data_IF_929102517763
#
_entry.id   IF_929102517763
#
_cell.length_a   1.000
_cell.length_b   1.000
_cell.length_c   1.000
_cell.angle_alpha   90.00
_cell.angle_beta   90.00
_cell.angle_gamma   90.00
#
_symmetry.space_group_name_H-M   'P 1'
#
loop_
_entity.id
_entity.type
_entity.pdbx_description
1 polymer ?
#
# COMPACT_ATOMS: atom_id res chain seq x y z
N UNK A 1 -14.87 21.75 -11.61
CA UNK A 1 -15.07 22.02 -10.34
C UNK A 1 -15.78 22.79 -9.22
N UNK A 2 -15.66 22.43 -8.02
CA UNK A 2 -17.15 23.37 -7.75
C UNK A 2 -15.80 24.38 -6.68
N UNK A 3 -15.62 25.51 -6.37
CA UNK A 3 -14.42 26.81 -5.45
C UNK A 3 -14.15 26.05 -4.51
N UNK A 4 -15.22 25.13 -3.51
CA UNK A 4 -14.60 24.97 -2.26
C UNK A 4 -13.27 24.22 -2.40
N UNK A 5 -13.59 23.08 -3.44
CA UNK A 5 -12.48 22.24 -3.63
C UNK A 5 -11.44 22.42 -4.54
N UNK A 6 -11.60 23.36 -5.14
CA UNK A 6 -10.17 24.08 -5.82
C UNK A 6 -9.41 24.83 -5.08
N UNK A 7 -10.16 25.34 -3.98
CA UNK A 7 -9.38 25.93 -3.16
C UNK A 7 -8.59 24.95 -1.89
N UNK A 8 -9.41 23.84 -1.83
CA UNK A 8 -8.36 22.24 -0.85
C UNK A 8 -7.49 22.33 -1.84
N UNK A 9 -7.84 22.12 -2.63
CA UNK A 9 -6.38 21.03 -3.95
C UNK A 9 -5.45 22.18 -4.07
N UNK A 10 -5.44 23.17 -3.85
CA UNK A 10 -4.35 24.37 -3.93
C UNK A 10 -4.19 24.79 -2.66
N UNK A 11 -4.17 24.59 -1.25
CA UNK A 11 -3.59 24.09 -0.02
C UNK A 11 -3.08 23.03 -0.12
N UNK A 12 -3.58 21.87 -0.75
CA UNK A 12 -2.98 20.46 -0.51
C UNK A 12 -1.55 20.26 -1.05
N UNK A 13 -1.53 20.99 -2.59
CA UNK A 13 -0.52 21.62 -3.58
C UNK A 13 0.67 22.42 -2.65
N UNK A 14 0.28 23.16 -1.94
CA UNK A 14 1.06 23.88 -0.85
C UNK A 14 2.07 23.55 -0.43
N UNK A 15 1.01 22.64 0.52
CA UNK A 15 0.98 21.71 1.78
C UNK A 15 2.52 20.30 1.14
N UNK A 16 2.06 19.84 -0.30
CA UNK A 16 3.14 18.79 -0.71
C UNK A 16 3.76 19.30 -1.26
N UNK A 17 4.18 20.77 -1.79
CA UNK A 17 5.27 21.01 -2.01
C UNK A 17 6.39 21.68 -1.12
N UNK A 18 5.36 22.27 0.34
CA UNK A 18 6.55 22.86 1.38
C UNK A 18 6.84 20.89 2.08
N UNK A 19 6.41 20.05 2.24
CA UNK A 19 6.93 18.53 2.46
C UNK A 19 8.12 18.12 1.71
N UNK A 20 8.05 18.74 -0.13
CA UNK A 20 9.20 17.92 -0.94
C UNK A 20 10.39 19.17 -0.63
N UNK A 21 10.29 20.04 0.36
CA UNK A 21 11.58 20.84 0.95
C UNK A 21 12.33 20.31 1.93
N UNK A 22 11.29 20.09 3.09
CA UNK A 22 11.87 19.32 4.07
C UNK A 22 12.63 18.40 3.83
N UNK A 23 11.55 17.13 2.89
CA UNK A 23 12.29 15.76 2.70
C UNK A 23 13.80 15.75 1.97
N UNK A 24 13.63 16.37 1.13
CA UNK A 24 14.78 17.32 0.41
C UNK A 24 15.94 17.60 1.30
N UNK A 25 16.05 18.58 2.00
CA UNK A 25 16.82 19.04 2.94
C UNK A 25 17.14 17.90 3.82
N UNK A 26 16.00 17.19 4.24
CA UNK A 26 16.67 15.93 5.39
C UNK A 26 17.49 14.77 4.79
N UNK A 27 16.69 14.38 3.28
CA UNK A 27 17.93 13.21 2.71
C UNK A 27 18.95 13.80 1.78
N UNK A 28 19.11 14.92 2.04
CA UNK A 28 20.26 15.77 0.51
C UNK A 28 21.32 16.33 1.64
N UNK A 29 20.90 16.48 3.15
CA UNK A 29 21.83 17.41 4.02
C UNK A 29 22.63 16.01 4.55
N UNK A 30 24.18 16.20 4.23
CA UNK A 30 25.51 15.53 5.08
C UNK A 30 24.94 15.13 6.19
N UNK A 31 24.50 15.85 7.55
CA UNK A 31 24.51 15.52 8.60
C UNK A 31 23.10 14.48 8.74
N UNK A 32 22.17 14.36 8.20
CA UNK A 32 20.64 13.40 8.54
C UNK A 32 20.78 12.75 7.19
N UNK A 33 20.95 13.06 6.09
CA UNK A 33 20.82 12.15 4.91
C UNK A 33 21.37 10.77 4.94
N UNK A 34 20.51 10.01 4.26
CA UNK A 34 21.38 8.59 3.70
C UNK A 34 22.27 8.51 2.96
N UNK A 35 23.39 7.51 3.03
CA UNK A 35 24.24 7.61 2.36
C UNK A 35 23.92 7.38 0.67
N UNK A 36 22.92 6.78 0.57
CA UNK A 36 22.86 6.05 -0.72
C UNK A 36 22.46 7.45 -1.61
N UNK A 37 21.24 8.51 -1.06
CA UNK A 37 21.41 9.38 -1.87
C UNK A 37 22.39 10.87 -1.61
N UNK A 38 23.49 10.48 -0.28
CA UNK A 38 24.44 11.35 -0.25
C UNK A 38 25.23 11.26 -1.57
N UNK A 39 25.26 10.17 -2.09
CA UNK A 39 26.23 9.50 -3.47
C UNK A 39 25.55 9.61 -4.27
N UNK A 40 24.18 9.93 -4.63
CA UNK A 40 23.70 10.29 -5.87
C UNK A 40 23.63 10.99 -6.92
N UNK A 41 23.35 12.01 -5.57
CA UNK A 41 23.62 13.77 -5.95
C UNK A 41 25.21 14.08 -6.67
N UNK A 42 26.54 13.31 -5.81
CA UNK A 42 27.50 13.56 -6.64
C UNK A 42 27.44 13.14 -7.91
N UNK A 43 26.99 11.62 -7.98
CA UNK A 43 27.27 10.65 -9.69
C UNK A 43 26.79 11.83 -10.20
N UNK A 44 25.04 12.35 -10.12
CA UNK A 44 24.70 13.19 -10.90
C UNK A 44 25.12 14.79 -11.24
N UNK A 45 26.20 15.13 -10.33
CA UNK A 45 26.49 16.81 -10.17
C UNK A 45 25.66 17.39 -9.97
N UNK A 46 24.57 17.41 -8.78
CA UNK A 46 23.44 18.06 -8.76
C UNK A 46 23.47 18.32 -7.31
N UNK A 47 22.91 20.07 -7.11
CA UNK A 47 22.54 20.46 -5.86
C UNK A 47 21.12 20.54 -5.42
N UNK A 48 20.72 18.75 -5.19
CA UNK A 48 19.52 18.57 -5.07
C UNK A 48 18.83 18.96 -4.81
N UNK A 49 18.91 19.78 -3.19
CA UNK A 49 18.43 20.83 -2.09
C UNK A 49 18.09 22.40 -2.88
N UNK A 50 19.26 22.50 -3.65
CA UNK A 50 18.83 24.26 -4.16
C UNK A 50 18.05 23.57 -5.63
N UNK A 51 18.25 22.54 -5.91
CA UNK A 51 17.07 22.39 -7.28
C UNK A 51 15.94 22.15 -7.47
N UNK A 52 15.31 21.35 -6.22
CA UNK A 52 14.19 20.34 -5.97
C UNK A 52 13.62 21.71 -4.75
N UNK A 53 12.50 22.45 -4.91
CA UNK A 53 11.85 23.35 -3.85
C UNK A 53 10.23 23.02 -4.08
N UNK A 54 9.93 22.44 -4.67
CA UNK A 54 8.80 22.07 -5.46
C UNK A 54 8.54 20.10 -5.45
N UNK A 55 7.47 19.83 -5.28
CA UNK A 55 7.25 18.62 -6.23
C UNK A 55 7.18 18.56 -7.79
N UNK A 56 6.36 19.24 -8.22
CA UNK A 56 7.23 19.30 -9.86
C UNK A 56 8.86 19.71 -10.20
N UNK A 57 9.77 19.75 -9.51
CA UNK A 57 11.15 19.98 -9.65
C UNK A 57 11.74 18.55 -9.24
N UNK A 58 10.88 17.68 -8.91
CA UNK A 58 11.18 16.09 -9.08
C UNK A 58 11.52 15.22 -10.02
N UNK A 59 10.94 16.13 -11.08
CA UNK A 59 11.20 15.42 -12.73
C UNK A 59 12.61 15.98 -13.20
N UNK A 60 13.47 16.98 -12.37
CA UNK A 60 14.69 16.93 -12.43
C UNK A 60 15.78 16.13 -12.22
N UNK A 61 15.37 14.92 -11.14
CA UNK A 61 15.67 13.56 -10.85
C UNK A 61 15.84 12.70 -11.68
N UNK A 62 16.04 11.69 -12.15
CA UNK A 62 16.11 10.37 -12.83
C UNK A 62 14.98 9.57 -12.16
N UNK A 63 14.41 8.68 -12.74
CA UNK A 63 13.37 7.53 -12.29
C UNK A 63 14.20 7.24 -11.09
N UNK A 64 13.38 6.51 -10.25
CA UNK A 64 13.98 5.78 -9.51
C UNK A 64 13.87 4.35 -9.99
N UNK A 65 15.09 3.55 -10.10
CA UNK A 65 15.33 2.51 -10.48
C UNK A 65 14.94 0.95 -9.16
N UNK A 66 14.19 0.43 -9.73
CA UNK A 66 13.57 -1.15 -8.89
C UNK A 66 14.98 -1.68 -7.91
N UNK A 67 15.71 -1.81 -8.99
CA UNK A 67 16.92 -2.71 -8.91
C UNK A 67 18.03 -2.73 -7.75
N UNK A 68 18.00 -0.83 -7.73
CA UNK A 68 18.44 -0.36 -6.29
C UNK A 68 18.35 -0.68 -4.50
N UNK A 69 17.21 -1.29 -4.70
CA UNK A 69 16.32 -1.97 -3.46
C UNK A 69 16.80 -3.08 -3.37
N UNK A 70 17.31 -3.93 -4.43
CA UNK A 70 17.76 -5.16 -4.24
C UNK A 70 19.37 -5.71 -4.51
N UNK A 71 19.69 -6.48 -3.14
CA UNK A 71 20.94 -7.07 -3.37
C UNK A 71 21.36 -5.62 -1.85
N UNK A 72 22.84 -5.90 -1.93
CA UNK A 72 23.85 -4.75 -1.41
C UNK A 72 23.35 -4.45 0.03
N UNK A 73 24.19 -4.07 1.05
CA UNK A 73 23.57 -3.59 2.02
C UNK A 73 22.86 -2.57 2.59
N UNK A 74 21.80 -2.94 3.16
CA UNK A 74 20.59 -2.16 3.37
C UNK A 74 20.79 -1.39 4.37
N UNK A 75 21.60 -0.95 5.02
CA UNK A 75 22.27 -0.29 6.11
C UNK A 75 22.80 1.27 4.95
N UNK A 76 22.97 1.09 3.57
CA UNK A 76 22.90 2.28 2.91
C UNK A 76 21.54 3.13 2.57
N UNK A 77 20.70 2.36 2.63
CA UNK A 77 19.51 3.32 3.12
C UNK A 77 18.75 3.94 4.02
N UNK A 78 19.95 3.57 5.35
CA UNK A 78 19.41 4.05 6.87
C UNK A 78 20.15 5.87 6.79
N UNK A 79 19.33 7.02 6.89
CA UNK A 79 19.28 8.43 7.12
C UNK A 79 20.11 8.26 8.62
N UNK A 80 21.00 9.21 8.52
CA UNK A 80 21.85 9.12 9.10
C UNK A 80 21.68 10.05 10.67
N UNK A 81 20.22 10.68 10.40
CA UNK A 81 19.46 11.43 11.48
C UNK A 81 18.67 10.40 11.80
N UNK A 82 18.51 9.03 11.61
CA UNK A 82 17.69 8.04 12.36
C UNK A 82 19.03 6.89 12.87
N UNK A 83 19.96 7.07 12.71
CA UNK A 83 20.93 6.25 13.17
C UNK A 83 20.48 6.18 15.01
N UNK A 84 20.65 4.89 15.45
CA UNK A 84 20.71 4.32 16.92
C UNK A 84 18.82 4.14 17.14
N UNK A 85 18.46 4.61 16.30
CA UNK A 85 16.64 3.86 16.65
C UNK A 85 16.30 2.26 16.45
N UNK A 86 15.77 2.04 17.04
CA UNK A 86 15.28 0.57 16.31
C UNK A 86 14.51 0.84 15.20
N UNK A 87 14.84 -0.67 14.29
CA UNK A 87 14.90 -0.75 13.04
C UNK A 87 13.92 -1.66 12.84
N UNK A 88 13.22 -2.00 11.35
CA UNK A 88 12.73 -3.56 10.74
C UNK A 88 13.64 -3.36 9.13
N UNK A 89 13.33 -4.45 8.85
CA UNK A 89 13.63 -4.68 7.22
C UNK A 89 12.61 -5.61 7.31
N UNK A 90 12.03 -5.04 5.88
CA UNK A 90 10.68 -5.27 5.29
C UNK A 90 10.98 -5.73 3.71
N UNK A 91 10.74 -6.79 3.22
CA UNK A 91 11.21 -7.28 1.98
C UNK A 91 9.33 -7.02 1.22
N UNK A 92 9.69 -7.33 0.13
CA UNK A 92 8.36 -7.66 -1.26
C UNK A 92 8.83 -9.11 -1.21
N UNK A 93 7.29 -9.58 -2.05
CA UNK A 93 7.01 -10.68 -2.53
C UNK A 93 8.33 -11.52 -3.01
N UNK A 94 9.21 -10.82 -3.85
CA UNK A 94 10.27 -11.59 -4.84
C UNK A 94 10.04 -12.68 -5.95
N UNK A 95 8.66 -11.87 -6.30
CA UNK A 95 7.82 -12.60 -7.34
C UNK A 95 8.39 -12.35 -8.75
N UNK A 96 9.80 -11.37 -8.86
CA UNK A 96 9.84 -11.06 -9.85
C UNK A 96 11.70 -11.02 -9.94
N UNK A 97 11.98 -11.79 -8.86
CA UNK A 97 13.49 -12.03 -8.51
C UNK A 97 13.94 -11.80 -7.33
N UNK A 98 15.13 -11.34 -6.67
CA UNK A 98 15.32 -11.02 -5.41
C UNK A 98 14.92 -9.92 -4.82
N UNK A 99 14.09 -10.31 -3.41
CA UNK A 99 13.23 -9.43 -3.02
C UNK A 99 14.19 -8.42 -2.98
N UNK A 100 13.02 -6.97 -3.16
CA UNK A 100 13.10 -5.34 -2.67
C UNK A 100 13.41 -5.45 -0.78
N UNK A 101 14.52 -4.57 -0.30
CA UNK A 101 14.29 -4.80 1.04
C UNK A 101 14.37 -2.85 1.34
N UNK A 102 13.88 -3.01 2.60
CA UNK A 102 13.44 -1.48 2.94
C UNK A 102 13.87 -1.60 4.51
N UNK A 103 14.17 -0.57 4.95
CA UNK A 103 14.12 -0.22 6.49
C UNK A 103 13.02 0.85 6.58
N UNK A 104 12.65 0.02 7.66
CA UNK A 104 11.28 1.20 8.23
C UNK A 104 11.24 1.12 9.94
N UNK A 105 11.19 2.28 10.47
CA UNK A 105 10.94 2.45 12.20
C UNK A 105 9.55 2.88 12.46
N UNK A 106 8.91 3.88 11.71
CA UNK A 106 7.91 4.29 12.52
C UNK A 106 6.65 4.64 11.15
N UNK A 107 7.37 4.76 9.47
CA UNK A 107 6.14 5.03 8.79
C UNK A 107 4.92 4.40 8.66
N UNK A 108 5.21 2.23 8.95
CA UNK A 108 3.98 1.82 8.56
C UNK A 108 3.29 2.48 9.99
N UNK A 109 3.32 2.74 11.04
CA UNK A 109 2.59 3.02 11.99
C UNK A 109 2.17 3.99 12.27
N UNK A 110 2.73 5.09 11.45
CA UNK A 110 1.90 6.50 10.71
C UNK A 110 0.68 6.27 9.85
N UNK A 111 1.35 5.52 8.69
CA UNK A 111 -0.27 5.15 7.97
C UNK A 111 -1.01 4.34 8.32
N UNK A 112 -0.66 3.67 9.65
CA UNK A 112 -1.78 2.84 9.88
C UNK A 112 -3.20 3.45 10.58
N UNK A 113 -2.11 4.40 11.29
CA UNK A 113 -2.96 5.45 12.35
C UNK A 113 -3.23 6.52 11.39
N UNK A 114 -3.29 7.02 9.92
CA UNK A 114 -3.77 8.05 9.32
C UNK A 114 -4.92 6.93 8.52
N UNK A 115 -4.58 5.39 8.27
CA UNK A 115 -5.93 4.84 7.52
C UNK A 115 -6.73 4.62 9.09
N UNK A 116 -6.41 4.28 10.17
CA UNK A 116 -7.40 4.20 11.34
C UNK A 116 -9.02 5.03 11.25
N UNK A 117 -8.04 6.16 10.77
CA UNK A 117 -9.21 7.81 10.82
C UNK A 117 -10.17 7.27 10.03
N UNK A 118 -9.68 6.95 8.74
CA UNK A 118 -10.93 6.76 7.75
C UNK A 118 -11.77 5.63 8.21
N UNK A 119 -11.75 4.66 9.22
CA UNK A 119 -12.35 3.39 9.42
C UNK A 119 -13.64 4.20 10.03
N UNK A 120 -14.83 3.29 10.25
CA UNK A 120 -16.50 4.32 11.20
C UNK A 120 -16.26 3.13 11.87
N UNK A 121 -16.00 4.12 13.31
CA UNK A 121 -16.16 3.50 14.55
C UNK A 121 -17.39 2.48 14.60
N UNK A 122 -18.25 1.99 13.91
CA UNK A 122 -19.50 1.84 13.96
C UNK A 122 -19.08 -0.06 13.55
N UNK A 123 -18.34 -0.12 12.52
CA UNK A 123 -18.12 -0.80 11.79
C UNK A 123 -16.74 -1.25 11.99
N UNK A 124 -16.14 -0.95 12.37
CA UNK A 124 -14.75 -1.47 12.62
C UNK A 124 -14.20 -0.39 14.59
N UNK A 125 -14.90 -0.89 15.56
CA UNK A 125 -15.23 -0.96 16.69
C UNK A 125 -13.88 -0.88 17.13
N UNK A 126 -13.52 0.62 18.18
CA UNK A 126 -12.67 0.75 19.39
C UNK A 126 -12.45 -0.41 20.21
N UNK A 127 -11.52 -1.34 20.22
CA UNK A 127 -11.39 -2.25 21.98
C UNK A 127 -11.78 -3.44 20.87
N UNK A 128 -12.05 -3.73 19.81
CA UNK A 128 -12.30 -4.85 19.17
C UNK A 128 -11.09 -6.01 19.20
N UNK A 129 -11.02 -6.68 18.85
CA UNK A 129 -9.92 -7.63 18.32
C UNK A 129 -10.19 -7.78 16.96
N UNK A 130 -9.00 -7.95 16.01
CA UNK A 130 -8.34 -8.16 14.59
C UNK A 130 -8.10 -9.48 14.13
N UNK A 131 -8.40 -10.23 13.31
CA UNK A 131 -8.05 -10.91 12.79
C UNK A 131 -6.97 -10.88 11.50
N UNK A 132 -5.50 -10.77 11.62
CA UNK A 132 -5.02 -10.96 10.11
C UNK A 132 -5.00 -12.06 9.46
N UNK A 133 -5.79 -12.85 8.52
CA UNK A 133 -5.37 -13.28 7.28
C UNK A 133 -5.01 -13.35 5.96
N UNK A 134 -3.66 -13.24 6.06
CA UNK A 134 -2.89 -12.94 5.13
C UNK A 134 -1.46 -13.01 5.10
N UNK A 135 -0.25 -13.10 4.48
CA UNK A 135 1.26 -12.41 4.19
C UNK A 135 1.57 -12.23 5.69
N UNK A 136 2.23 -13.17 6.40
CA UNK A 136 3.20 -12.48 7.35
C UNK A 136 4.40 -12.72 7.37
N UNK A 137 5.37 -13.54 8.40
CA UNK A 137 7.07 -13.11 7.91
C UNK A 137 7.45 -11.66 8.39
N UNK A 138 8.86 -11.45 7.25
CA UNK A 138 9.28 -10.63 7.04
C UNK A 138 8.53 -8.70 6.19
N UNK A 139 7.41 -9.02 6.32
CA UNK A 139 6.70 -8.53 5.54
C UNK A 139 5.97 -7.04 6.56
N UNK A 140 6.04 -6.20 6.01
CA UNK A 140 5.20 -4.54 6.42
C UNK A 140 3.96 -4.90 7.03
N UNK A 141 3.05 -5.73 6.21
CA UNK A 141 1.43 -5.50 6.58
C UNK A 141 1.14 -6.21 7.84
N UNK A 142 2.01 -7.59 8.36
CA UNK A 142 1.65 -7.99 9.74
C UNK A 142 1.71 -6.98 10.65
N UNK A 143 3.02 -6.08 11.18
CA UNK A 143 3.56 -5.40 12.26
C UNK A 143 2.22 -4.28 11.72
N UNK A 144 1.76 -4.06 10.40
CA UNK A 144 0.94 -2.86 10.68
C UNK A 144 -0.16 -2.56 11.01
N UNK A 145 -0.68 -3.87 10.72
CA UNK A 145 -2.33 -4.74 11.21
C UNK A 145 -2.04 -4.63 12.40
N UNK A 146 -1.05 -5.56 13.23
CA UNK A 146 -1.12 -5.81 14.41
C UNK A 146 -0.79 -4.06 15.22
N UNK A 147 -0.15 -2.87 14.84
CA UNK A 147 -0.22 -2.01 15.34
C UNK A 147 -1.79 -0.81 14.73
N UNK A 148 -2.56 -1.35 14.06
CA UNK A 148 -3.87 -0.63 13.62
C UNK A 148 -4.77 -1.39 14.83
N UNK A 149 -4.54 -2.41 14.97
CA UNK A 149 -5.33 -3.34 16.02
C UNK A 149 -5.43 -2.59 17.72
N UNK A 150 -3.70 -2.60 17.80
CA UNK A 150 -3.31 -1.64 19.30
C UNK A 150 -3.70 -0.50 19.32
N UNK A 151 -3.48 0.34 18.20
CA UNK A 151 -3.99 1.75 18.00
C UNK A 151 -5.16 2.07 18.10
N UNK A 152 -6.06 0.58 18.05
CA UNK A 152 -7.68 1.16 18.50
C UNK A 152 -8.24 0.21 19.58
N UNK A 153 -7.07 -0.03 20.40
CA UNK A 153 -7.46 -0.45 21.95
C UNK A 153 -7.68 -2.17 21.79
N UNK A 154 -7.55 -3.02 20.76
CA UNK A 154 -7.70 -4.13 20.67
C UNK A 154 -6.53 -4.99 20.39
N UNK A 155 -6.53 -6.02 19.70
CA UNK A 155 -5.43 -7.35 20.33
C UNK A 155 -5.34 -7.92 18.49
N UNK A 156 -4.34 -7.80 17.76
CA UNK A 156 -4.24 -8.99 16.06
C UNK A 156 -3.66 -10.44 16.97
N UNK A 157 -5.12 -10.92 16.28
CA UNK A 157 -4.15 -12.64 16.01
C UNK A 157 -3.73 -12.33 14.26
N UNK A 158 -2.82 -13.30 14.13
CA UNK A 158 -2.47 -13.25 12.80
C UNK A 158 -2.41 -15.49 12.15
N UNK A 159 -2.35 -15.27 11.15
CA UNK A 159 -1.97 -16.91 10.96
C UNK A 159 -0.66 -16.41 10.41
N UNK A 160 0.07 -18.13 10.29
CA UNK A 160 1.74 -18.37 9.34
C UNK A 160 1.19 -18.33 7.71
N UNK A 161 1.00 -17.44 7.10
CA UNK A 161 1.50 -17.55 5.91
C UNK A 161 2.40 -17.25 5.35
N UNK A 162 3.32 -18.08 4.72
CA UNK A 162 4.67 -17.76 3.55
C UNK A 162 3.88 -17.68 1.83
N UNK A 163 3.82 -16.38 1.52
CA UNK A 163 3.46 -15.88 0.16
C UNK A 163 4.76 -16.45 -0.82
N UNK A 164 5.92 -16.59 -0.30
CA UNK A 164 7.37 -17.45 -0.42
C UNK A 164 7.38 -18.64 -0.91
N UNK A 165 6.39 -19.21 -0.27
CA UNK A 165 6.23 -20.45 -0.52
C UNK A 165 5.34 -21.25 -1.59
N UNK A 166 4.27 -20.15 -1.62
CA UNK A 166 3.09 -20.30 -2.64
C UNK A 166 3.74 -20.14 -4.09
N UNK A 167 4.68 -18.91 -4.01
CA UNK A 167 5.08 -18.81 -5.56
C UNK A 167 5.75 -19.89 -5.88
N UNK A 168 6.67 -20.67 -4.79
CA UNK A 168 7.48 -21.69 -4.85
C UNK A 168 6.54 -22.53 -5.87
N UNK A 169 5.71 -23.19 -5.21
CA UNK A 169 4.50 -24.53 -5.62
C UNK A 169 4.04 -23.88 -7.10
N UNK A 170 3.39 -22.95 -7.37
CA UNK A 170 3.16 -22.34 -8.19
C UNK A 170 3.94 -22.38 -9.84
N UNK A 171 5.23 -22.04 -9.03
CA UNK A 171 6.46 -21.88 -10.79
C UNK A 171 6.69 -23.25 -10.74
N UNK A 172 6.39 -24.53 -9.77
CA UNK A 172 6.66 -26.13 -10.14
C UNK A 172 5.26 -26.48 -10.92
N UNK A 173 4.62 -26.08 -11.00
CA UNK A 173 3.27 -26.20 -11.53
C UNK A 173 2.35 -27.32 -10.20
N UNK A 174 2.50 -27.05 -8.93
CA UNK A 174 2.15 -28.09 -7.71
C UNK A 174 1.27 -27.52 -7.46
N UNK A 175 0.16 -26.95 -8.23
CA UNK A 175 -1.47 -26.29 -7.87
C UNK A 175 -1.99 -26.77 -6.22
N UNK A 176 -1.82 -27.83 -6.81
CA UNK A 176 -2.52 -28.77 -5.14
C UNK A 176 -1.84 -28.55 -4.05
N UNK A 177 -0.14 -28.47 -4.33
CA UNK A 177 0.19 -28.13 -2.69
C UNK A 177 -0.25 -26.60 -2.57
N UNK A 178 -0.30 -25.64 -3.42
CA UNK A 178 -0.67 -24.42 -3.22
C UNK A 178 -2.23 -24.27 -2.44
N UNK A 179 -2.95 -24.77 -3.13
CA UNK A 179 -4.52 -25.13 -2.40
C UNK A 179 -4.57 -25.75 -1.11
N UNK A 180 -3.79 -26.88 -0.99
CA UNK A 180 -3.80 -27.34 0.42
C UNK A 180 -2.99 -26.46 1.38
N UNK A 181 -1.86 -25.74 0.94
CA UNK A 181 -1.57 -24.47 2.17
C UNK A 181 -2.43 -23.64 1.95
N UNK A 182 -3.37 -23.22 1.02
CA UNK A 182 -4.22 -22.20 1.36
C UNK A 182 -5.70 -22.77 2.53
N UNK A 183 -5.38 -23.91 2.43
CA UNK A 183 -6.66 -24.26 3.25
C UNK A 183 -6.05 -24.65 4.43
N UNK A 184 -4.76 -24.98 4.93
CA UNK A 184 -4.49 -24.67 6.24
C UNK A 184 -4.14 -23.68 6.39
N UNK A 185 -4.10 -22.28 6.10
CA UNK A 185 -4.23 -21.02 6.63
C UNK A 185 -5.64 -20.81 6.59
N UNK A 186 -6.59 -21.09 6.22
CA UNK A 186 -8.09 -20.90 6.53
C UNK A 186 -8.36 -21.48 7.41
N UNK A 187 -7.63 -22.97 7.53
CA UNK A 187 -8.34 -23.80 8.97
C UNK A 187 -7.04 -22.91 10.54
N UNK A 188 -6.15 -22.10 10.22
CA UNK A 188 -5.66 -21.57 11.21
C UNK A 188 -6.80 -20.39 11.77
N UNK A 189 -6.93 -19.68 10.80
CA UNK A 189 -7.97 -18.45 11.12
C UNK A 189 -9.18 -18.67 11.32
N UNK A 190 -10.17 -20.15 11.50
CA UNK A 190 -11.27 -20.81 11.85
C UNK A 190 -11.14 -21.16 12.76
N UNK A 191 -9.94 -21.42 13.55
CA UNK A 191 -9.53 -22.06 14.92
C UNK A 191 -8.76 -20.66 15.92
N UNK A 192 -8.87 -19.74 15.52
CA UNK A 192 -8.52 -18.52 16.05
C UNK A 192 -10.11 -17.71 16.60
N UNK A 193 -10.80 -18.01 15.09
CA UNK A 193 -12.16 -17.12 14.95
C UNK A 193 -13.32 -17.84 16.35
N UNK A 194 -13.14 -19.05 16.38
CA UNK A 194 -14.03 -20.12 16.97
C UNK A 194 -13.57 -20.04 19.05
N UNK A 195 -12.33 -19.72 18.73
CA UNK A 195 -11.63 -19.52 20.33
C UNK A 195 -12.08 -17.96 20.90
N UNK A 196 -11.70 -17.39 19.66
CA UNK A 196 -11.97 -15.04 20.06
C UNK A 196 -13.40 -14.50 19.38
N UNK A 197 -14.51 -14.92 20.27
CA UNK A 197 -15.67 -14.09 20.03
C UNK A 197 -15.26 -12.61 20.02
N UNK A 198 -14.77 -12.08 20.63
CA UNK A 198 -14.35 -10.37 20.26
C UNK A 198 -13.88 -10.16 19.20
N UNK A 199 -13.63 -10.64 17.85
CA UNK A 199 -12.92 -10.24 16.89
C UNK A 199 -13.86 -10.25 16.41
N UNK A 200 -14.33 -8.32 15.77
CA UNK A 200 -14.90 -7.67 15.22
C UNK A 200 -14.63 -7.47 13.65
N UNK A 201 -13.24 -7.41 13.41
CA UNK A 201 -12.76 -6.54 12.48
C UNK A 201 -11.44 -7.47 12.11
N UNK A 202 -11.33 -7.69 10.48
CA UNK A 202 -10.13 -8.55 9.82
C UNK A 202 -9.54 -7.77 8.14
N UNK A 203 -8.59 -8.24 8.65
CA UNK A 203 -7.75 -8.25 6.97
C UNK A 203 -7.71 -8.91 6.14
N UNK A 204 -8.08 -9.49 5.01
CA UNK A 204 -7.60 -10.31 4.08
C UNK A 204 -7.07 -10.13 2.73
N UNK A 205 -6.73 -10.98 1.82
CA UNK A 205 -6.75 -10.85 0.73
C UNK A 205 -8.05 -11.59 -0.44
N UNK A 206 -8.28 -11.08 -1.40
CA UNK A 206 -9.42 -11.90 -2.06
C UNK A 206 -9.57 -13.16 -1.98
N UNK A 207 -8.67 -13.78 -2.52
CA UNK A 207 -8.76 -15.23 -2.75
C UNK A 207 -9.08 -15.81 -1.28
N UNK A 208 -8.25 -15.44 -0.02
CA UNK A 208 -8.42 -16.36 1.52
C UNK A 208 -9.99 -15.45 1.81
N UNK A 209 -10.64 -14.05 1.29
CA UNK A 209 -11.93 -13.98 1.88
C UNK A 209 -12.83 -14.92 1.40
N UNK A 210 -12.52 -15.17 -0.33
CA UNK A 210 -13.23 -16.23 -0.73
C UNK A 210 -13.51 -17.73 -0.19
N UNK A 211 -12.27 -18.22 0.34
CA UNK A 211 -11.73 -19.49 0.67
C UNK A 211 -12.54 -19.53 1.95
N UNK A 212 -12.60 -18.27 3.02
CA UNK A 212 -13.20 -18.18 4.12
C UNK A 212 -14.66 -18.31 4.38
N UNK A 213 -15.15 -17.31 3.62
CA UNK A 213 -16.48 -17.35 2.91
C UNK A 213 -17.14 -18.79 3.06
N UNK A 214 -16.83 -19.46 2.35
CA UNK A 214 -17.01 -20.48 1.34
C UNK A 214 -17.43 -22.10 2.86
N UNK A 215 -16.92 -21.19 3.83
CA UNK A 215 -16.49 -22.25 5.53
C UNK A 215 -17.02 -21.99 6.47
N UNK A 216 -17.85 -20.14 6.02
CA UNK A 216 -18.54 -20.24 7.63
C UNK A 216 -19.30 -18.76 6.98
N UNK A 217 -20.34 -18.20 7.64
CA UNK A 217 -20.90 -16.85 7.39
C UNK A 217 -19.97 -16.04 8.08
N UNK A 218 -19.53 -14.85 8.11
CA UNK A 218 -18.70 -13.88 8.69
C UNK A 218 -19.24 -13.59 9.86
N UNK A 219 -20.54 -12.84 9.29
CA UNK A 219 -21.82 -11.69 10.37
C UNK A 219 -21.87 -13.35 10.88
N UNK A 220 -22.53 -14.68 10.82
CA UNK A 220 -22.44 -15.07 12.33
C UNK A 220 -21.34 -14.97 13.25
N UNK A 221 -19.99 -15.26 13.07
CA UNK A 221 -18.67 -15.39 13.60
C UNK A 221 -19.32 -13.53 14.25
N UNK A 222 -19.84 -12.79 13.88
CA UNK A 222 -19.23 -11.10 14.46
C UNK A 222 -18.76 -10.45 13.93
N UNK A 223 -18.29 -10.50 12.77
CA UNK A 223 -17.11 -9.82 12.27
C UNK A 223 -18.61 -8.26 11.59
N UNK A 224 -17.67 -7.48 11.37
CA UNK A 224 -18.72 -6.03 11.18
C UNK A 224 -17.56 -5.38 10.21
N UNK A 225 -17.04 -5.40 10.46
CA UNK A 225 -15.46 -4.75 9.66
C UNK A 225 -14.29 -5.17 8.71
N UNK A 226 -14.18 -5.48 7.17
CA UNK A 226 -12.87 -6.12 6.56
C UNK A 226 -12.21 -5.35 5.64
N UNK A 227 -11.10 -5.14 5.98
CA UNK A 227 -10.20 -4.26 4.97
C UNK A 227 -9.99 -5.51 4.31
N UNK A 228 -9.36 -4.86 2.61
CA UNK A 228 -9.03 -5.90 1.78
C UNK A 228 -7.43 -5.36 0.79
N UNK A 229 -6.80 -6.18 0.47
CA UNK A 229 -5.54 -5.06 -0.25
C UNK A 229 -4.23 -6.64 -0.93
N UNK A 230 -3.49 -6.20 -1.15
CA UNK A 230 -2.30 -6.85 -1.25
C UNK A 230 -2.16 -7.62 -2.52
N UNK A 231 -3.82 -7.80 -3.43
CA UNK A 231 -3.57 -8.16 -4.79
C UNK A 231 -4.50 -7.26 -5.71
N UNK A 232 -4.70 -7.74 -7.26
CA UNK A 232 -5.61 -6.57 -7.43
C UNK A 232 -7.15 -6.98 -7.03
N UNK A 233 -8.38 -5.85 -7.10
CA UNK A 233 -9.43 -5.87 -6.53
C UNK A 233 -10.32 -5.34 -7.72
N UNK A 234 -10.91 -5.63 -8.63
CA UNK A 234 -11.98 -5.55 -9.31
C UNK A 234 -13.10 -4.73 -9.03
N UNK A 235 -14.08 -3.67 -9.86
CA UNK A 235 -15.26 -3.80 -9.62
C UNK A 235 -16.08 -5.05 -9.65
N UNK A 236 -16.11 -6.04 -10.16
CA UNK A 236 -16.95 -6.95 -10.10
C UNK A 236 -16.26 -8.03 -8.80
N UNK A 237 -15.25 -7.94 -8.44
CA UNK A 237 -15.22 -8.57 -7.07
C UNK A 237 -15.70 -7.84 -5.62
N UNK A 238 -15.68 -6.22 -5.75
CA UNK A 238 -15.96 -5.03 -5.18
C UNK A 238 -17.25 -5.57 -4.90
N UNK A 239 -17.89 -5.68 -5.74
CA UNK A 239 -19.55 -5.97 -5.53
C UNK A 239 -19.92 -7.13 -5.29
N UNK A 240 -18.90 -8.29 -5.59
CA UNK A 240 -19.13 -9.42 -4.94
C UNK A 240 -19.26 -9.55 -3.61
N UNK A 241 -18.08 -8.94 -3.23
CA UNK A 241 -17.53 -9.29 -1.61
C UNK A 241 -18.39 -8.67 -0.92
N UNK A 242 -19.26 -7.31 -1.34
CA UNK A 242 -20.17 -6.32 -0.33
C UNK A 242 -21.63 -7.34 -0.77
N UNK A 243 -21.90 -7.88 -1.62
CA UNK A 243 -23.74 -8.38 -2.03
C UNK A 243 -23.32 -10.63 -1.53
N UNK A 244 -22.35 -10.54 -1.33
CA UNK A 244 -22.71 -11.95 -1.69
C UNK A 244 -21.33 -12.71 -0.29
N UNK A 245 -20.31 -12.32 -0.91
CA UNK A 245 -19.42 -12.80 0.60
C UNK A 245 -19.70 -12.32 1.99
N UNK A 246 -19.51 -11.11 1.92
CA UNK A 246 -19.95 -10.49 3.33
C UNK A 246 -21.14 -9.66 3.42
N UNK A 247 -22.08 -9.89 3.10
CA UNK A 247 -23.35 -8.96 3.21
C UNK A 247 -23.79 -8.22 4.84
N UNK A 248 -23.76 -6.84 4.77
CA UNK A 248 -23.96 -6.50 5.66
C UNK A 248 -22.50 -6.17 6.41
N UNK A 249 -21.19 -6.26 6.03
CA UNK A 249 -20.32 -6.28 6.48
C UNK A 249 -19.69 -4.68 5.88
N UNK A 250 -19.14 -4.01 6.40
CA UNK A 250 -18.23 -3.04 5.71
C UNK A 250 -17.17 -3.27 5.22
N UNK A 251 -16.91 -3.12 4.05
CA UNK A 251 -15.74 -4.13 2.85
C UNK A 251 -15.06 -2.70 2.97
N UNK A 252 -13.46 -2.57 2.96
CA UNK A 252 -12.43 -1.24 2.64
C UNK A 252 -11.69 -1.64 1.79
N UNK A 253 -11.67 -1.42 0.42
CA UNK A 253 -10.02 -1.97 -0.33
C UNK A 253 -9.24 -0.79 0.23
N UNK A 254 -8.21 -1.32 -0.20
CA UNK A 254 -6.66 -1.07 0.16
C UNK A 254 -6.06 -1.20 -1.18
N UNK A 255 -4.84 -0.58 -1.36
CA UNK A 255 -3.86 -0.35 -2.16
C UNK A 255 -2.61 0.04 -1.82
N UNK A 256 -1.78 -0.34 -1.37
CA UNK A 256 -0.53 -0.36 -0.89
C UNK A 256 0.60 -1.19 -0.74
N UNK A 257 1.91 -1.20 -0.95
CA UNK A 257 2.73 -1.88 -1.36
C UNK A 257 4.15 -1.44 -0.47
N UNK A 258 5.33 -1.75 -0.31
CA UNK A 258 6.17 -1.89 0.54
C UNK A 258 6.52 -0.57 0.55
N UNK A 259 6.92 0.44 -0.73
CA UNK A 259 7.52 1.03 -1.17
C UNK A 259 6.66 2.77 -1.25
N UNK A 260 5.66 2.51 -1.53
CA UNK A 260 4.51 3.68 -0.90
C UNK A 260 4.18 3.75 0.70
N UNK A 261 4.00 2.79 0.85
CA UNK A 261 2.82 2.55 2.14
C UNK A 261 1.09 2.11 1.55
N UNK A 262 0.19 2.82 1.89
CA UNK A 262 -1.33 2.82 1.58
C UNK A 262 -1.70 3.77 1.76
N UNK A 263 -2.32 3.42 0.22
CA UNK A 263 -3.64 4.40 -0.11
C UNK A 263 -4.87 3.81 0.35
N UNK A 264 -5.76 4.95 0.55
CA UNK A 264 -6.87 4.59 0.60
C UNK A 264 -8.23 4.79 0.03
N UNK A 265 -9.43 4.25 0.03
CA UNK A 265 -10.14 4.13 -1.20
C UNK A 265 -11.56 5.26 -0.45
N UNK A 266 -11.74 5.88 -2.11
CA UNK A 266 -12.91 7.13 -1.49
C UNK A 266 -14.15 5.76 -0.95
N UNK A 267 -14.42 7.03 0.22
CA UNK A 267 -15.65 6.47 0.47
C UNK A 267 -16.64 5.44 -0.54
N UNK A 268 -17.37 4.63 0.08
CA UNK A 268 -18.02 3.71 -1.21
C UNK A 268 -19.53 4.16 -1.13
N UNK A 269 -19.36 4.33 -2.76
CA UNK A 269 -20.38 5.39 -3.10
C UNK A 269 -21.38 4.34 -4.13
N UNK A 270 -22.53 3.87 -4.07
CA UNK A 270 -23.53 3.06 -5.19
C UNK A 270 -23.72 3.67 -6.74
N UNK A 271 -23.68 4.37 -6.95
CA UNK A 271 -23.32 5.65 -7.94
C UNK A 271 -22.20 5.14 -8.44
N UNK A 272 -20.90 5.01 -7.96
CA UNK A 272 -19.77 4.80 -9.02
C UNK A 272 -19.54 3.39 -9.37
N UNK A 273 -20.77 2.30 -9.08
CA UNK A 273 -20.63 1.34 -9.75
C UNK A 273 -19.53 0.47 -9.34
N UNK A 274 -19.40 0.73 -7.93
CA UNK A 274 -18.21 -0.49 -7.41
C UNK A 274 -16.86 -0.22 -7.80
N UNK A 275 -16.45 0.99 -8.70
CA UNK A 275 -15.27 1.41 -9.02
C UNK A 275 -14.23 1.65 -7.48
N UNK A 276 -13.53 1.02 -7.68
CA UNK A 276 -12.45 1.12 -6.76
C UNK A 276 -10.78 2.73 -7.22
N UNK A 277 -11.58 3.50 -6.30
CA UNK A 277 -10.91 4.84 -6.49
C UNK A 277 -10.05 5.02 -4.95
N UNK A 278 -8.21 5.14 -5.61
CA UNK A 278 -7.13 5.15 -4.60
C UNK A 278 -6.78 6.09 -4.37
N UNK A 279 -6.89 6.61 -3.12
CA UNK A 279 -5.48 8.10 -2.83
C UNK A 279 -4.67 7.54 -1.88
N UNK A 280 -3.15 8.44 -2.36
CA UNK A 280 -2.16 8.07 -1.40
C UNK A 280 -2.56 8.75 -0.22
N UNK A 281 -1.32 8.79 0.44
CA UNK A 281 -1.48 9.29 1.90
C UNK A 281 -1.05 10.67 2.19
N UNK A 282 -0.94 11.85 1.05
CA UNK A 282 -0.12 13.23 1.06
C UNK A 282 -0.32 13.72 2.28
N UNK A 283 0.56 14.69 2.52
CA UNK A 283 1.89 14.63 1.47
C UNK A 283 2.80 13.45 1.68
N UNK A 284 2.84 12.64 2.58
CA UNK A 284 3.89 11.54 2.43
C UNK A 284 4.12 11.09 1.27
N UNK A 285 2.99 10.69 0.52
CA UNK A 285 3.06 9.64 -0.53
C UNK A 285 2.41 10.39 -1.78
N UNK A 286 2.23 10.40 -2.96
CA UNK A 286 1.92 11.04 -4.17
C UNK A 286 1.56 9.96 -5.22
N UNK A 287 0.77 9.73 -5.95
CA UNK A 287 0.14 8.46 -6.71
C UNK A 287 0.06 9.91 -7.88
N UNK A 288 0.91 9.47 -9.03
CA UNK A 288 0.21 10.34 -10.81
C UNK A 288 0.23 8.94 -11.39
N UNK A 289 -0.85 9.45 -12.65
CA UNK A 289 -1.12 8.41 -13.45
C UNK A 289 -0.45 8.50 -14.74
N UNK A 290 0.87 8.35 -15.50
CA UNK A 290 1.53 9.13 -16.68
C UNK A 290 0.78 7.65 -17.64
N UNK A 291 1.55 9.02 -18.88
CA UNK A 291 1.32 8.15 -20.16
C UNK A 291 2.83 7.16 -20.09
N UNK A 292 1.98 5.62 -21.06
CA UNK A 292 3.51 4.87 -20.44
C UNK A 292 4.96 4.80 -21.96
N UNK A 293 4.00 6.08 -22.95
CA UNK A 293 4.99 6.30 -24.11
C UNK A 293 5.71 7.38 -23.33
N UNK A 294 5.41 8.21 -22.07
CA UNK A 294 6.31 9.33 -22.00
C UNK A 294 5.47 9.78 -20.50
N UNK A 295 6.93 9.15 -19.62
CA UNK A 295 6.36 9.49 -18.49
C UNK A 295 6.23 10.79 -17.34
N UNK A 296 6.45 11.83 -18.17
CA UNK A 296 6.75 13.14 -18.04
C UNK A 296 5.44 13.85 -17.70
N UNK A 297 4.66 12.95 -18.29
CA UNK A 297 3.13 13.61 -19.24
C UNK A 297 1.94 12.69 -18.23
N UNK A 298 1.17 13.32 -17.47
CA UNK A 298 -0.01 12.92 -16.71
C UNK A 298 -1.29 12.53 -18.29
N UNK A 299 -1.97 11.38 -17.90
CA UNK A 299 -2.40 11.27 -18.80
C UNK A 299 -4.42 11.92 -18.38
N UNK A 300 -4.86 12.57 -19.36
CA UNK A 300 -6.19 13.52 -19.04
C UNK A 300 -6.92 12.10 -18.37
N UNK A 301 -7.73 12.60 -16.96
CA UNK A 301 -9.22 12.38 -16.52
C UNK A 301 -9.46 11.36 -17.06
N UNK A 302 -10.06 10.24 -16.79
CA UNK A 302 -10.91 9.00 -17.09
C UNK A 302 -10.05 8.24 -18.10
N UNK A 303 -8.96 8.39 -18.30
CA UNK A 303 -7.73 7.74 -19.34
C UNK A 303 -6.77 7.02 -18.07
N UNK A 304 -6.56 5.44 -19.28
CA UNK A 304 -5.86 4.85 -18.06
C UNK A 304 -4.33 5.45 -18.50
N UNK A 305 -3.26 5.21 -17.66
CA UNK A 305 -1.85 6.02 -17.88
C UNK A 305 -1.54 4.46 -16.78
N UNK A 306 -0.12 4.36 -16.70
CA UNK A 306 0.84 3.74 -15.69
C UNK A 306 0.73 4.47 -14.34
N UNK A 307 1.18 3.85 -13.43
CA UNK A 307 1.00 4.61 -11.92
C UNK A 307 2.44 4.69 -11.75
N UNK A 308 3.03 5.92 -11.08
CA UNK A 308 3.73 6.80 -10.65
C UNK A 308 3.85 7.09 -9.23
N UNK A 309 4.59 6.39 -8.62
CA UNK A 309 4.62 6.78 -6.97
C UNK A 309 5.99 7.62 -6.61
N UNK A 310 5.79 8.09 -5.50
CA UNK A 310 6.92 9.27 -5.24
C UNK A 310 6.48 9.17 -3.56
N UNK A 311 7.56 8.68 -2.98
CA UNK A 311 7.30 8.38 -1.06
C UNK A 311 8.48 9.29 -0.74
N UNK A 312 8.04 10.19 0.16
CA UNK A 312 8.46 11.59 1.19
C UNK A 312 8.63 11.64 2.24
N UNK A 313 9.49 10.35 2.70
CA UNK A 313 9.18 10.49 4.39
C UNK A 313 10.52 10.54 4.90
N UNK A 314 10.76 10.76 6.16
CA UNK A 314 11.66 11.08 6.72
C UNK A 314 12.83 9.74 6.69
N UNK A 315 11.81 8.29 6.80
CA UNK A 315 12.87 7.08 6.66
C UNK A 315 12.92 6.85 5.30
N UNK A 316 12.13 7.45 4.24
CA UNK A 316 12.17 6.70 2.67
C UNK A 316 12.02 8.11 1.80
N UNK A 317 12.92 8.40 0.82
CA UNK A 317 12.64 8.77 -0.15
C UNK A 317 12.54 8.25 -1.79
N UNK A 318 12.04 8.13 -1.90
CA UNK A 318 11.46 7.44 -3.30
C UNK A 318 11.10 8.25 -4.61
N UNK A 319 11.72 8.98 -5.53
CA UNK A 319 11.13 9.75 -6.09
C UNK A 319 10.58 9.11 -7.65
N UNK A 320 9.56 9.34 -8.12
CA UNK A 320 8.98 9.03 -9.36
C UNK A 320 9.16 7.51 -10.15
N UNK A 321 8.87 6.62 -8.87
CA UNK A 321 9.02 5.23 -9.48
C UNK A 321 8.29 4.75 -9.91
N UNK A 322 8.32 4.60 -11.12
CA UNK A 322 7.25 4.40 -12.32
C UNK A 322 7.30 2.40 -11.90
N UNK A 323 5.69 2.15 -11.25
CA UNK A 323 5.62 0.93 -10.76
C UNK A 323 5.32 0.23 -12.01
N UNK A 324 4.49 -1.26 -11.47
CA UNK A 324 4.26 -2.09 -12.43
C UNK A 324 2.65 -2.22 -13.34
N UNK A 325 2.04 -1.51 -12.46
CA UNK A 325 0.76 -1.29 -12.59
C UNK A 325 0.32 0.05 -13.32
N UNK A 326 -1.30 -0.32 -13.72
CA UNK A 326 -1.68 0.93 -14.74
C UNK A 326 -2.80 1.44 -13.74
N UNK A 327 -3.58 2.35 -13.88
CA UNK A 327 -4.74 2.84 -13.35
C UNK A 327 -5.20 3.99 -14.18
N UNK A 328 -7.27 4.03 -14.17
CA UNK A 328 -7.60 5.60 -14.83
C UNK A 328 -7.10 6.45 -14.00
N UNK A 329 -7.03 7.24 -14.47
CA UNK A 329 -6.55 8.96 -13.86
C UNK A 329 -7.97 9.65 -13.18
N UNK A 330 -8.73 9.88 -12.16
CA UNK A 330 -9.64 10.04 -11.46
C UNK A 330 -9.10 11.62 -10.61
N UNK A 331 -10.49 12.48 -10.96
CA UNK A 331 -10.02 13.87 -10.54
C UNK A 331 -10.50 13.95 -9.27
N UNK A 332 -9.39 14.92 -8.26
CA UNK A 332 -9.83 15.11 -7.10
C UNK A 332 -11.41 15.16 -6.23
N UNK A 333 -11.70 14.46 -5.13
CA UNK A 333 -13.22 14.56 -4.37
C UNK A 333 -13.04 14.93 -3.28
N UNK A 334 -14.09 15.67 -2.56
CA UNK A 334 -13.59 15.88 -0.99
C UNK A 334 -13.03 15.67 -0.24
N UNK A 335 -13.10 14.29 0.19
CA UNK A 335 -11.85 13.34 1.08
C UNK A 335 -10.61 13.85 1.01
N UNK A 336 -10.35 13.94 -0.71
CA UNK A 336 -9.05 13.40 -1.05
C UNK A 336 -9.08 14.89 -2.04
N UNK A 337 -8.09 15.94 -2.11
CA UNK A 337 -7.83 16.95 -2.80
C UNK A 337 -6.84 16.76 -3.81
N UNK A 338 -6.63 15.40 -4.53
CA UNK A 338 -5.44 15.37 -5.25
C UNK A 338 -5.74 14.31 -6.18
N UNK A 339 -5.26 13.73 -7.37
CA UNK A 339 -5.87 12.69 -7.75
C UNK A 339 -5.99 11.72 -7.31
N UNK A 340 -6.70 10.80 -7.47
CA UNK A 340 -6.90 9.08 -7.76
C UNK A 340 -6.34 8.47 -8.70
N UNK A 341 -6.25 7.31 -8.13
CA UNK A 341 -5.97 5.98 -8.62
C UNK A 341 -7.14 5.19 -9.09
N UNK A 342 -8.04 4.96 -10.30
CA UNK A 342 -9.27 4.17 -10.47
C UNK A 342 -9.03 2.82 -11.03
N UNK A 343 -9.48 1.78 -10.10
CA UNK A 343 -9.33 0.59 -10.98
C UNK A 343 -7.65 -0.23 -11.32
N UNK A 344 -7.15 0.14 -10.05
CA UNK A 344 -5.62 -0.22 -10.29
C UNK A 344 -5.07 -1.86 -10.57
N UNK A 345 -4.33 -1.64 -11.41
CA UNK A 345 -4.67 -3.65 -12.12
C UNK A 345 -3.22 -3.18 -12.68
N UNK A 346 -2.53 -4.66 -12.91
CA UNK A 346 -1.08 -4.80 -13.53
C UNK A 346 -1.05 -4.32 -15.19
N UNK A 347 0.22 -3.82 -14.97
CA UNK A 347 0.37 -2.89 -16.13
C UNK A 347 0.91 -4.68 -17.70
N UNK A 348 -0.16 -4.30 -18.45
CA UNK A 348 0.15 -5.25 -19.60
C UNK A 348 0.92 -4.91 -20.03
N UNK A 349 2.00 -3.46 -20.65
CA UNK A 349 2.87 -3.48 -21.42
C UNK A 349 4.30 -4.05 -21.03
N UNK A 350 4.58 -4.70 -19.55
CA UNK A 350 5.72 -5.22 -19.47
C UNK A 350 6.16 -6.95 -19.60
N UNK A 351 5.79 -7.09 -20.81
CA UNK A 351 5.91 -8.88 -21.13
C UNK A 351 5.91 -9.60 -19.63
N UNK A 352 5.90 -9.87 -18.58
CA UNK A 352 6.32 -10.29 -17.61
C UNK A 352 4.68 -10.69 -16.61
N UNK A 353 4.32 -12.03 -16.76
CA UNK A 353 4.00 -12.61 -16.17
C UNK A 353 3.66 -12.56 -14.91
N UNK A 354 2.81 -11.61 -14.10
CA UNK A 354 2.88 -10.97 -12.66
C UNK A 354 2.50 -13.22 -11.86
N UNK A 355 3.31 -13.33 -11.68
CA UNK A 355 2.34 -14.36 -10.87
C UNK A 355 1.35 -13.55 -9.58
N UNK A 356 -0.14 -13.80 -10.00
CA UNK A 356 -0.93 -12.96 -8.74
C UNK A 356 -0.62 -14.27 -8.15
N UNK A 357 -1.06 -13.55 -6.81
CA UNK A 357 -0.77 -14.23 -5.83
C UNK A 357 -2.28 -15.04 -5.47
N UNK A 358 -2.03 -17.01 -5.31
CA UNK A 358 -3.07 -17.35 -5.13
C UNK A 358 -3.41 -17.48 -3.34
N UNK A 359 -3.49 -16.51 -2.55
CA UNK A 359 -3.45 -15.65 -1.27
C UNK A 359 -3.78 -14.75 -1.54
#
# INVERSE_FOLDING_TARGET
>A
MNPALESKVKQAREKLDAHVREIVEWHFNPATGCPFWLNKQKEWNLDVRKEVQKFDDLKKLPHFEDDWLRGGPVRRWLPKGLEGRPMYVFETGGSTGVPKSRLQIDDFRTDYENFSQTLSDKTFPKGSDWLMLGPSGPRRLRLAIEHLAQHRGGIAFSVDLDPRWVIKCLKRGEMGEANLYKQHCVDQALTILRANPNIKCMFTTPKLLEALAEKINLAHYGITGIFCGGTELTPQFHRFAREELAPGIDFVPTYGNTLMGLATHKPFDPSDNYEIIYHAPQPRAAVEIVSPNDAEEKVPYGQIGRVMLTTLTKETFIPRFLERDQAIRRPPCEPYPWDGAGNVQPFQGLGVSVVEGVY
#
